data_IF_855806420757
#
_entry.id   IF_855806420757
#
_cell.length_a   1.000
_cell.length_b   1.000
_cell.length_c   1.000
_cell.angle_alpha   90.00
_cell.angle_beta   90.00
_cell.angle_gamma   90.00
#
_symmetry.space_group_name_H-M   'P 1'
#
loop_
_entity.id
_entity.type
_entity.pdbx_description
1 polymer ?
#
# COMPACT_ATOMS: atom_id res chain seq x y z
N UNK A 1 3.28 -17.69 4.60
CA UNK A 1 2.25 -16.64 4.65
C UNK A 1 2.96 -15.44 4.09
N UNK A 2 2.60 -14.17 3.05
CA UNK A 2 2.46 -13.41 2.71
C UNK A 2 2.57 -12.10 3.70
N UNK A 3 3.54 -11.14 3.80
CA UNK A 3 3.36 -10.44 3.85
C UNK A 3 2.59 -8.80 2.99
N UNK A 4 1.95 -8.39 3.01
CA UNK A 4 2.28 -7.17 1.68
C UNK A 4 1.89 -5.63 2.30
N UNK A 5 2.67 -4.75 2.05
CA UNK A 5 2.70 -2.79 2.54
C UNK A 5 2.44 -2.12 1.37
N UNK A 6 1.73 -1.42 1.21
CA UNK A 6 1.36 -0.72 0.13
C UNK A 6 2.07 0.75 1.04
N UNK A 7 2.71 1.97 -0.31
CA UNK A 7 2.99 3.14 0.34
C UNK A 7 4.24 3.34 0.88
N UNK A 8 4.42 4.76 1.74
CA UNK A 8 5.33 4.95 2.75
C UNK A 8 6.24 5.95 2.29
N UNK A 9 7.14 6.03 3.23
CA UNK A 9 8.49 7.31 2.70
C UNK A 9 9.86 6.97 3.06
N UNK A 10 10.18 7.31 2.43
CA UNK A 10 11.95 7.57 2.62
C UNK A 10 12.06 8.62 3.11
N UNK A 11 11.80 9.88 3.29
CA UNK A 11 11.74 11.16 4.30
C UNK A 11 12.17 11.80 3.38
N UNK A 12 12.04 11.54 1.62
CA UNK A 12 12.15 12.82 0.93
C UNK A 12 10.97 12.47 -0.18
N UNK A 13 10.62 10.83 -0.48
CA UNK A 13 9.68 10.75 -1.62
C UNK A 13 8.15 9.93 -0.28
N UNK A 14 7.21 9.88 -1.15
CA UNK A 14 6.46 9.48 -0.67
C UNK A 14 5.57 8.26 -1.66
N UNK A 15 5.50 6.92 -1.75
CA UNK A 15 5.22 6.17 -2.28
C UNK A 15 4.31 5.53 -2.48
N UNK A 16 3.18 4.76 -3.38
CA UNK A 16 2.33 4.36 -3.88
C UNK A 16 2.19 3.15 -4.41
N UNK A 17 3.49 2.39 -4.66
CA UNK A 17 3.58 0.94 -4.95
C UNK A 17 3.27 0.23 -4.03
N UNK A 18 3.03 -0.95 -4.07
CA UNK A 18 2.90 -2.59 -3.39
C UNK A 18 3.65 -3.08 -2.91
N UNK A 19 4.04 -3.63 -2.36
CA UNK A 19 5.32 -4.83 -1.92
C UNK A 19 4.48 -5.78 -1.03
N UNK A 20 5.20 -7.14 -1.67
CA UNK A 20 4.59 -8.65 -1.21
C UNK A 20 6.02 -9.14 -0.32
N UNK A 21 6.46 -9.48 0.50
CA UNK A 21 7.10 -10.58 1.44
C UNK A 21 6.94 -11.64 1.50
N UNK A 22 7.44 -12.54 1.01
CA UNK A 22 7.29 -13.90 0.84
C UNK A 22 8.43 -14.42 2.46
N UNK A 23 7.95 -15.24 3.74
CA UNK A 23 8.36 -15.61 4.74
C UNK A 23 9.22 -16.57 4.43
N UNK A 24 8.87 -17.16 3.41
CA UNK A 24 9.03 -18.79 3.40
C UNK A 24 10.53 -18.83 2.11
N UNK A 25 10.54 -17.73 1.02
CA UNK A 25 11.68 -17.71 0.08
C UNK A 25 12.33 -16.27 0.81
N UNK A 26 11.82 -15.41 1.99
CA UNK A 26 12.68 -14.26 2.21
C UNK A 26 12.83 -13.55 1.14
N UNK A 27 12.43 -13.54 0.18
CA UNK A 27 12.15 -12.22 -1.15
C UNK A 27 11.06 -11.33 -0.80
N UNK A 28 11.48 -10.18 -1.58
CA UNK A 28 10.74 -8.98 -1.81
C UNK A 28 10.34 -9.54 -3.34
N UNK A 29 8.66 -9.05 -3.58
CA UNK A 29 7.87 -8.92 -5.01
C UNK A 29 7.17 -7.82 -5.13
N UNK A 30 7.84 -6.99 -6.03
CA UNK A 30 6.04 -5.94 -6.32
C UNK A 30 4.87 -6.63 -6.82
N UNK A 31 3.87 -6.24 -6.43
CA UNK A 31 3.02 -6.58 -6.52
C UNK A 31 2.20 -5.42 -7.99
N UNK A 32 1.86 -5.98 -8.98
CA UNK A 32 0.78 -5.05 -9.83
C UNK A 32 -0.49 -5.08 -9.27
N UNK A 33 -1.72 -3.57 -9.13
CA UNK A 33 -2.45 -3.29 -8.72
C UNK A 33 -3.49 -2.76 -9.85
N UNK A 34 -4.95 -3.18 -9.56
CA UNK A 34 -5.83 -2.89 -10.60
C UNK A 34 -6.98 -2.31 -9.86
N UNK A 35 -7.24 -0.94 -10.53
CA UNK A 35 -8.21 -0.23 -9.80
C UNK A 35 -7.80 1.30 -9.53
N UNK A 36 -8.21 2.10 -8.80
CA UNK A 36 -8.23 3.13 -8.55
C UNK A 36 -7.37 3.16 -7.91
N UNK A 37 -5.95 3.26 -7.81
CA UNK A 37 -4.66 2.99 -6.71
C UNK A 37 -4.87 4.50 -5.97
N UNK A 38 -4.40 4.85 -4.74
CA UNK A 38 -4.83 5.78 -3.87
C UNK A 38 -3.45 6.41 -4.41
N UNK A 39 -3.41 7.91 -4.41
CA UNK A 39 -2.31 8.80 -4.49
C UNK A 39 -1.19 8.54 -3.26
N UNK A 40 0.09 8.53 -3.62
CA UNK A 40 0.96 8.24 -2.77
C UNK A 40 1.06 8.90 -0.96
N UNK A 41 1.23 7.86 -0.57
CA UNK A 41 0.45 8.39 1.14
C UNK A 41 1.17 7.77 2.40
N UNK A 42 1.90 8.15 3.38
CA UNK A 42 2.49 7.52 4.62
C UNK A 42 1.21 7.50 5.63
N UNK A 43 1.75 6.21 6.67
CA UNK A 43 1.30 6.25 8.36
C UNK A 43 -0.37 5.84 8.21
N UNK A 44 -0.81 5.45 7.07
CA UNK A 44 -2.05 4.61 6.80
C UNK A 44 -2.51 3.27 7.54
N UNK A 45 -3.52 3.12 7.65
CA UNK A 45 -3.91 1.52 8.19
C UNK A 45 -4.25 0.89 6.59
N UNK A 46 -4.02 -0.37 6.83
CA UNK A 46 -4.33 -1.23 6.01
C UNK A 46 -4.46 -2.86 6.46
N UNK A 47 -5.37 -2.96 5.23
CA UNK A 47 -5.85 -4.18 5.52
C UNK A 47 -6.37 -5.25 3.89
N UNK A 48 -5.79 -6.11 4.06
CA UNK A 48 -6.13 -7.23 2.90
C UNK A 48 -7.27 -8.33 3.19
N UNK A 49 -8.75 -7.80 2.74
CA UNK A 49 -9.74 -9.23 2.77
C UNK A 49 -9.45 -9.55 1.45
N UNK A 50 -9.60 -10.99 1.58
CA UNK A 50 -9.24 -11.57 -0.33
C UNK A 50 -7.84 -11.16 -1.04
N UNK A 51 -8.21 -10.89 -2.38
CA UNK A 51 -7.63 -9.78 -2.76
C UNK A 51 -7.92 -8.54 -3.13
N UNK A 52 -8.59 -7.96 -2.29
CA UNK A 52 -8.49 -6.61 -2.19
C UNK A 52 -7.46 -5.72 -0.99
N UNK A 53 -6.94 -4.43 -1.50
CA UNK A 53 -6.39 -4.05 -0.10
C UNK A 53 -7.44 -2.89 0.00
N UNK A 54 -7.41 -2.49 1.32
CA UNK A 54 -8.18 -1.39 1.80
C UNK A 54 -7.22 -0.54 2.68
N UNK A 55 -7.13 0.53 2.17
CA UNK A 55 -6.57 1.70 2.93
C UNK A 55 -7.49 2.94 3.47
N UNK A 56 -7.12 3.41 4.78
CA UNK A 56 -7.94 3.89 4.75
C UNK A 56 -6.54 5.35 5.43
N UNK A 57 -7.32 6.95 5.10
CA UNK A 57 -6.60 7.92 5.82
C UNK A 57 -5.02 7.65 5.69
N UNK A 58 -4.13 7.89 6.46
CA UNK A 58 -2.66 8.70 6.42
C UNK A 58 -2.74 9.47 5.95
N UNK A 59 -1.18 10.25 5.32
CA UNK A 59 -0.90 11.64 5.10
C UNK A 59 0.09 11.66 3.74
N UNK A 60 -0.54 12.74 2.66
CA UNK A 60 -0.35 12.82 1.54
C UNK A 60 0.56 13.62 1.45
N UNK A 61 1.59 13.83 0.19
CA UNK A 61 2.62 14.25 -0.04
C UNK A 61 2.78 15.67 0.37
N UNK A 62 1.73 16.63 0.37
CA UNK A 62 1.24 17.92 0.70
C UNK A 62 1.73 18.01 2.30
N UNK A 63 1.95 17.30 2.93
CA UNK A 63 1.95 16.93 4.25
C UNK A 63 0.47 17.02 5.05
N UNK A 64 -0.71 17.11 4.39
CA UNK A 64 -2.23 16.85 5.15
C UNK A 64 -2.47 16.08 5.05
N UNK A 65 -3.29 15.60 6.23
CA UNK A 65 -3.85 13.82 7.05
C UNK A 65 -5.35 13.77 5.70
N UNK A 66 -4.99 12.78 5.57
CA UNK A 66 -6.08 12.30 4.47
C UNK A 66 -7.49 11.39 5.55
N UNK A 67 -8.84 10.98 5.51
CA UNK A 67 -9.40 10.66 5.72
C UNK A 67 -10.53 9.98 4.73
N UNK A 68 -10.05 9.72 3.40
CA UNK A 68 -10.45 8.53 2.67
C UNK A 68 -10.19 7.26 3.07
N UNK A 69 -11.73 6.45 2.30
CA UNK A 69 -10.82 4.90 2.14
C UNK A 69 -10.72 4.48 0.67
N UNK A 70 -9.90 3.74 0.38
CA UNK A 70 -9.28 3.52 -0.62
C UNK A 70 -9.27 1.87 -0.66
N UNK A 71 -9.77 1.29 -2.23
CA UNK A 71 -9.74 -0.25 -2.12
C UNK A 71 -8.85 -0.52 -3.82
N UNK A 72 -8.61 -1.20 -3.47
CA UNK A 72 -8.10 -1.89 -5.26
C UNK A 72 -7.70 -3.58 -4.83
N UNK A 73 -7.39 -3.91 -6.29
CA UNK A 73 -7.14 -5.54 -6.26
C UNK A 73 -5.59 -5.62 -6.42
N UNK A 74 -5.07 -6.16 -5.69
CA UNK A 74 -4.08 -7.19 -5.81
C UNK A 74 -4.03 -8.68 -7.00
N UNK A 75 -3.19 -8.63 -7.43
CA UNK A 75 -2.52 -9.27 -8.48
C UNK A 75 -1.23 -9.91 -8.29
N UNK A 76 -1.32 -11.21 -8.75
CA UNK A 76 0.04 -12.14 -8.56
C UNK A 76 0.83 -11.82 -9.67
#
# INVERSE_FOLDING_TARGET
SLSSSFGGTDGQYHYNDTWSFDLTTRKWSELACIGVIPAPREGHAAVIVDNVMYIFGGRGVDGKDLNDLAAFKLTR
#
